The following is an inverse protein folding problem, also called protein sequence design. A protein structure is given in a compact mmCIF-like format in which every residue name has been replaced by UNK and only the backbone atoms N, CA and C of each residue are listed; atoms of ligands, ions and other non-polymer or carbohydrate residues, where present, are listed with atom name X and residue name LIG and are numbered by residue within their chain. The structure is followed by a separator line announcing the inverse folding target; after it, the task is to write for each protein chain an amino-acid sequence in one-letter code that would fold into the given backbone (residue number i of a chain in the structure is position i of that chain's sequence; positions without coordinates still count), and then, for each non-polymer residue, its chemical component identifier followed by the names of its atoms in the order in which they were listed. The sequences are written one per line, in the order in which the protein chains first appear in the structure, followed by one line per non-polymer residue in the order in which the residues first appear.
data_IF_495041487518
#
_entry.id   IF_495041487518
#
_cell.length_a   1.000
_cell.length_b   1.000
_cell.length_c   1.000
_cell.angle_alpha   90.00
_cell.angle_beta   90.00
_cell.angle_gamma   90.00
#
_symmetry.space_group_name_H-M   'P 1'
#
loop_
_entity.id
_entity.type
_entity.pdbx_description
1 polymer ?
#
# COMPACT_ATOMS: atom_id res chain seq x y z
N UNK A 1 -37.28 -44.37 -61.61
CA UNK A 1 -36.42 -45.08 -59.82
C UNK A 1 -35.88 -43.86 -58.86
N UNK A 2 -36.46 -43.92 -58.03
CA UNK A 2 -37.49 -44.17 -56.95
C UNK A 2 -37.87 -43.44 -55.73
N UNK A 3 -39.15 -43.31 -55.81
CA UNK A 3 -40.35 -42.37 -54.74
C UNK A 3 -39.67 -41.68 -53.84
N UNK A 4 -40.75 -40.26 -53.73
CA UNK A 4 -41.58 -40.35 -52.84
C UNK A 4 -41.59 -39.69 -51.51
N UNK A 5 -42.02 -38.88 -51.30
CA UNK A 5 -43.06 -37.86 -49.90
C UNK A 5 -42.41 -38.66 -48.80
N UNK A 6 -43.02 -37.62 -47.61
CA UNK A 6 -43.14 -36.07 -47.11
C UNK A 6 -42.51 -36.32 -45.72
N UNK A 7 -42.10 -34.78 -45.42
CA UNK A 7 -42.49 -34.23 -43.82
C UNK A 7 -43.29 -35.06 -42.45
N UNK A 8 -42.18 -34.98 -41.81
CA UNK A 8 -42.84 -34.09 -40.24
C UNK A 8 -42.10 -34.05 -39.55
N UNK A 9 -42.39 -32.62 -38.63
CA UNK A 9 -41.50 -31.67 -37.81
C UNK A 9 -41.56 -32.45 -36.27
N UNK A 10 -40.37 -31.98 -35.83
CA UNK A 10 -39.52 -32.23 -34.68
C UNK A 10 -38.66 -31.23 -34.07
N UNK A 11 -39.24 -30.33 -34.25
CA UNK A 11 -38.03 -29.39 -32.73
C UNK A 11 -37.33 -30.03 -31.63
N UNK A 12 -36.24 -30.34 -31.43
CA UNK A 12 -35.25 -30.38 -30.44
C UNK A 12 -34.44 -29.33 -30.56
N UNK A 13 -34.14 -27.99 -29.72
CA UNK A 13 -33.15 -27.85 -29.17
C UNK A 13 -32.01 -28.85 -28.35
N UNK A 14 -31.06 -28.46 -29.02
CA UNK A 14 -30.02 -29.07 -28.08
C UNK A 14 -28.72 -28.21 -27.40
N UNK A 15 -29.39 -27.07 -26.16
CA UNK A 15 -28.39 -25.93 -25.57
C UNK A 15 -27.52 -27.08 -25.32
N UNK A 16 -26.00 -26.80 -26.09
CA UNK A 16 -24.99 -27.45 -25.55
C UNK A 16 -24.47 -26.36 -24.37
N UNK A 17 -25.28 -25.96 -23.08
CA UNK A 17 -24.57 -25.84 -21.96
C UNK A 17 -23.18 -26.50 -21.86
N UNK A 18 -22.11 -26.00 -22.12
CA UNK A 18 -20.96 -26.31 -21.73
C UNK A 18 -20.42 -26.25 -19.86
N UNK A 19 -21.23 -26.67 -19.16
CA UNK A 19 -21.32 -26.65 -17.89
C UNK A 19 -19.65 -27.14 -17.50
N UNK A 20 -18.37 -26.88 -17.33
CA UNK A 20 -17.79 -27.20 -16.26
C UNK A 20 -17.53 -27.25 -14.98
N UNK A 21 -17.62 -28.35 -14.46
CA UNK A 21 -17.56 -28.57 -12.75
C UNK A 21 -16.64 -27.62 -12.65
N UNK A 22 -16.64 -26.63 -11.57
CA UNK A 22 -15.40 -26.06 -11.06
C UNK A 22 -15.34 -26.76 -9.87
N UNK A 23 -14.47 -27.96 -9.59
CA UNK A 23 -13.87 -28.79 -8.73
C UNK A 23 -12.54 -27.78 -8.43
N UNK A 24 -13.21 -27.47 -7.08
CA UNK A 24 -11.87 -27.55 -6.01
C UNK A 24 -11.48 -28.87 -5.48
N UNK A 25 -10.40 -29.11 -5.28
CA UNK A 25 -9.42 -29.49 -4.30
C UNK A 25 -8.02 -30.13 -4.90
N UNK A 26 -6.68 -29.32 -4.74
CA UNK A 26 -6.21 -30.58 -4.25
C UNK A 26 -5.17 -31.37 -5.40
N UNK A 27 -4.48 -30.60 -6.11
CA UNK A 27 -3.54 -31.72 -6.09
C UNK A 27 -1.81 -30.99 -6.16
N UNK A 28 -1.00 -30.73 -5.13
CA UNK A 28 0.13 -30.47 -5.22
C UNK A 28 1.18 -31.56 -4.26
N UNK A 29 0.92 -33.27 -4.72
CA UNK A 29 1.66 -33.97 -4.44
C UNK A 29 3.08 -33.99 -5.18
N UNK A 30 3.89 -32.84 -5.14
CA UNK A 30 5.33 -33.02 -5.44
C UNK A 30 5.88 -31.79 -4.98
N UNK A 31 5.92 -31.11 -3.51
CA UNK A 31 6.96 -30.41 -3.08
C UNK A 31 7.69 -30.76 -2.19
N UNK A 32 8.83 -31.14 -2.63
CA UNK A 32 9.97 -31.76 -2.43
C UNK A 32 10.25 -30.85 -0.52
N UNK A 33 10.99 -32.30 0.07
CA UNK A 33 11.15 -31.26 1.60
C UNK A 33 12.00 -30.00 1.65
N UNK A 34 12.20 -29.74 0.89
CA UNK A 34 13.00 -27.97 1.37
C UNK A 34 12.13 -26.99 1.27
N UNK A 35 10.93 -27.44 1.60
CA UNK A 35 9.81 -26.15 1.13
C UNK A 35 9.45 -25.84 2.44
N UNK A 36 9.89 -26.51 3.52
CA UNK A 36 9.21 -26.13 4.74
C UNK A 36 9.09 -24.73 5.30
N UNK A 37 9.79 -23.46 4.88
CA UNK A 37 9.97 -22.35 5.12
C UNK A 37 8.98 -21.22 4.92
N UNK A 38 7.51 -21.27 5.67
CA UNK A 38 6.42 -20.80 5.12
C UNK A 38 5.55 -19.79 6.19
N UNK A 39 5.44 -18.78 5.92
CA UNK A 39 4.92 -18.47 6.80
C UNK A 39 3.28 -18.37 6.65
N UNK A 40 2.47 -18.81 7.53
CA UNK A 40 1.27 -18.93 7.58
C UNK A 40 0.26 -18.16 8.37
N UNK A 41 -0.88 -17.37 7.56
CA UNK A 41 -1.64 -16.33 8.30
C UNK A 41 -2.56 -16.64 7.79
N UNK A 42 -3.47 -16.92 9.95
CA UNK A 42 -4.86 -16.81 9.84
C UNK A 42 -5.40 -15.67 9.37
N UNK A 43 -6.62 -17.10 8.59
CA UNK A 43 -7.55 -15.66 7.82
C UNK A 43 -8.95 -16.21 8.23
N UNK A 44 -9.93 -15.58 8.09
CA UNK A 44 -11.69 -16.12 7.79
C UNK A 44 -11.90 -17.32 6.79
N UNK A 45 -11.35 -16.08 5.74
CA UNK A 45 -11.58 -17.18 4.27
C UNK A 45 -10.25 -16.93 3.60
N UNK A 46 -10.23 -17.55 2.67
CA UNK A 46 -9.67 -17.58 1.74
C UNK A 46 -9.64 -16.71 0.34
N UNK A 47 -11.44 -16.35 0.25
CA UNK A 47 -12.06 -16.18 -0.74
C UNK A 47 -11.41 -14.36 -1.41
N UNK A 48 -11.27 -14.08 -2.32
CA UNK A 48 -10.76 -13.16 -3.47
C UNK A 48 -11.73 -13.22 -4.18
N UNK A 49 -12.72 -12.01 -4.90
CA UNK A 49 -13.26 -12.04 -6.01
C UNK A 49 -12.40 -12.13 -7.14
N UNK A 50 -13.04 -12.35 -8.61
CA UNK A 50 -12.25 -12.70 -9.69
C UNK A 50 -11.73 -11.19 -10.14
N UNK A 51 -12.58 -10.18 -10.22
CA UNK A 51 -11.83 -8.98 -10.70
C UNK A 51 -10.15 -8.66 -9.66
N UNK A 52 -10.42 -8.77 -8.19
CA UNK A 52 -9.20 -8.69 -7.63
C UNK A 52 -8.55 -9.34 -8.00
N UNK A 53 -8.34 -10.58 -8.02
CA UNK A 53 -7.26 -11.20 -8.52
C UNK A 53 -6.76 -11.14 -9.87
N UNK A 54 -8.06 -10.86 -11.20
CA UNK A 54 -6.77 -10.55 -11.95
C UNK A 54 -6.46 -9.36 -12.35
N UNK A 55 -7.00 -8.23 -11.55
CA UNK A 55 -6.15 -6.27 -11.03
C UNK A 55 -4.81 -7.04 -10.40
N UNK A 56 -4.93 -7.68 -9.51
CA UNK A 56 -3.34 -8.39 -8.87
C UNK A 56 -2.02 -8.64 -10.06
N UNK A 57 -3.32 -10.28 -10.77
CA UNK A 57 -1.92 -10.78 -11.89
C UNK A 57 -1.97 -10.15 -13.15
N UNK A 58 -2.85 -8.92 -13.46
CA UNK A 58 -2.65 -8.70 -14.37
C UNK A 58 -1.07 -7.02 -14.22
N UNK A 59 -1.32 -6.74 -13.30
CA UNK A 59 -0.67 -4.91 -13.27
C UNK A 59 0.82 -5.08 -12.00
N UNK A 60 0.48 -6.44 -11.22
CA UNK A 60 1.76 -6.04 -10.41
C UNK A 60 2.76 -6.27 -10.65
N UNK A 61 3.66 -6.52 -11.71
CA UNK A 61 5.09 -6.96 -12.20
C UNK A 61 5.07 -5.62 -12.68
N UNK A 62 4.54 -4.79 -13.50
CA UNK A 62 4.42 -3.43 -13.45
C UNK A 62 5.03 -2.50 -12.66
N UNK A 63 4.06 -2.51 -11.66
CA UNK A 63 4.46 -1.75 -10.66
C UNK A 63 5.50 -2.28 -9.63
N UNK A 64 5.74 -3.11 -9.04
CA UNK A 64 7.46 -4.18 -9.04
C UNK A 64 8.55 -3.59 -9.64
N UNK A 65 8.07 -3.56 -11.03
CA UNK A 65 9.70 -3.08 -11.81
C UNK A 65 9.50 -1.59 -11.71
N UNK A 66 8.81 -0.92 -11.42
CA UNK A 66 8.73 0.88 -11.48
C UNK A 66 9.18 0.65 -9.62
N UNK A 67 9.27 0.00 -9.15
CA UNK A 67 9.71 0.36 -7.95
C UNK A 67 11.46 0.06 -7.68
N UNK A 68 11.89 -1.08 -8.38
CA UNK A 68 12.84 -1.50 -8.47
C UNK A 68 13.67 -0.50 -8.61
N UNK A 69 13.50 0.14 -10.20
CA UNK A 69 14.22 0.99 -10.87
C UNK A 69 14.75 2.33 -9.43
N UNK A 70 13.25 2.53 -8.63
CA UNK A 70 13.45 3.66 -8.07
C UNK A 70 14.24 3.22 -6.66
N UNK A 71 14.48 1.99 -6.39
CA UNK A 71 15.86 1.10 -5.43
C UNK A 71 17.19 1.51 -6.06
N UNK A 72 17.27 1.69 -7.26
CA UNK A 72 18.46 1.20 -8.54
C UNK A 72 18.45 -0.68 -7.79
N UNK A 73 17.48 -1.18 -7.70
CA UNK A 73 17.76 -2.59 -7.76
C UNK A 73 17.99 -3.62 -8.69
N UNK A 74 18.90 -4.71 -9.15
CA UNK A 74 18.94 -5.39 -9.96
C UNK A 74 17.64 -6.28 -10.40
N UNK A 75 17.04 -6.21 -11.85
CA UNK A 75 15.92 -7.18 -12.51
C UNK A 75 15.92 -8.38 -11.94
N UNK A 76 14.66 -8.61 -10.74
CA UNK A 76 14.20 -9.58 -10.47
C UNK A 76 13.63 -9.95 -11.18
N UNK A 77 13.38 -11.93 -10.65
CA UNK A 77 11.83 -12.51 -10.93
C UNK A 77 10.87 -12.62 -10.11
N UNK A 78 10.19 -12.49 -10.17
CA UNK A 78 8.62 -12.37 -9.03
C UNK A 78 7.52 -13.29 -9.51
N UNK A 79 6.57 -13.22 -8.23
CA UNK A 79 5.69 -14.73 -8.26
C UNK A 79 4.89 -13.71 -6.83
N UNK A 80 3.63 -14.41 -7.56
CA UNK A 80 3.03 -13.47 -6.09
C UNK A 80 2.34 -15.43 -5.09
N UNK A 81 2.79 -14.52 -3.49
CA UNK A 81 1.87 -15.52 -3.28
C UNK A 81 0.41 -15.91 -2.60
N UNK A 82 0.07 -16.75 -1.74
CA UNK A 82 -1.36 -16.86 -1.82
C UNK A 82 -1.70 -15.57 -0.76
N UNK A 83 -2.58 -15.09 -1.34
CA UNK A 83 -3.17 -13.93 -0.56
C UNK A 83 -3.70 -13.94 0.77
N UNK A 84 -3.67 -12.73 1.77
CA UNK A 84 -4.52 -12.48 2.78
C UNK A 84 -4.92 -11.66 3.49
N UNK A 85 -5.74 -11.56 4.09
CA UNK A 85 -6.62 -10.35 4.88
C UNK A 85 -6.33 -10.17 5.96
N UNK A 86 -6.51 -8.85 6.35
CA UNK A 86 -6.00 -8.20 8.02
C UNK A 86 -7.02 -8.05 8.57
N UNK A 87 -7.26 -7.89 9.68
CA UNK A 87 -8.29 -7.80 10.84
C UNK A 87 -8.11 -6.95 11.89
N UNK A 88 -9.38 -6.00 12.37
CA UNK A 88 -9.23 -5.37 13.33
C UNK A 88 -9.11 -6.17 14.50
N UNK A 89 -9.40 -5.39 15.81
CA UNK A 89 -9.39 -6.16 16.66
C UNK A 89 -10.89 -7.14 17.37
N UNK A 90 -11.96 -6.18 17.27
CA UNK A 90 -12.69 -6.90 16.76
C UNK A 90 -13.30 -7.83 15.74
N UNK A 91 -12.45 -8.22 14.95
CA UNK A 91 -12.37 -9.52 14.01
C UNK A 91 -13.02 -9.14 12.63
N UNK A 92 -13.78 -7.35 12.60
CA UNK A 92 -14.02 -7.20 11.38
C UNK A 92 -12.55 -6.75 10.11
N UNK A 93 -12.49 -7.65 9.06
CA UNK A 93 -11.74 -7.53 7.84
C UNK A 93 -11.54 -5.90 8.09
N UNK A 94 -10.60 -5.54 7.64
CA UNK A 94 -9.66 -4.00 7.23
C UNK A 94 -10.42 -3.89 5.55
N UNK A 95 -10.74 -4.59 5.09
CA UNK A 95 -11.72 -4.35 3.31
C UNK A 95 -10.83 -4.70 2.60
N UNK A 96 -9.37 -5.13 2.60
CA UNK A 96 -8.49 -5.01 1.60
C UNK A 96 -7.95 -6.79 1.61
N UNK A 97 -7.20 -6.93 0.39
CA UNK A 97 -6.20 -7.84 -0.32
C UNK A 97 -5.43 -7.28 -0.38
N UNK A 98 -4.58 -8.40 -0.08
CA UNK A 98 -2.89 -8.30 0.13
C UNK A 98 -2.24 -9.54 -0.57
N UNK A 99 -1.57 -9.29 -1.43
CA UNK A 99 -0.27 -9.88 -2.37
C UNK A 99 0.97 -9.88 -1.90
N UNK A 100 1.42 -10.81 -1.63
CA UNK A 100 2.92 -11.15 -1.28
C UNK A 100 3.73 -11.60 -2.70
N UNK A 101 4.29 -10.15 -2.91
CA UNK A 101 5.21 -10.42 -4.16
C UNK A 101 6.57 -10.76 -3.38
N UNK A 102 6.89 -12.50 -4.28
CA UNK A 102 8.12 -13.13 -3.97
C UNK A 102 8.89 -13.21 -4.65
N UNK A 103 10.44 -13.27 -4.42
CA UNK A 103 11.45 -13.34 -5.21
C UNK A 103 11.74 -14.74 -5.06
N UNK A 104 12.99 -14.82 -6.12
CA UNK A 104 13.23 -16.59 -6.74
C UNK A 104 13.69 -16.67 -5.29
N UNK A 105 14.23 -16.37 -4.09
CA UNK A 105 14.40 -16.95 -2.50
C UNK A 105 13.21 -17.79 -2.02
N UNK A 106 11.85 -16.86 -2.37
CA UNK A 106 10.62 -17.12 -1.68
C UNK A 106 10.55 -15.90 -0.36
N UNK A 107 11.59 -14.93 -0.18
CA UNK A 107 11.73 -13.79 0.46
C UNK A 107 10.20 -12.62 -0.34
N UNK A 108 9.78 -12.13 0.81
CA UNK A 108 8.86 -11.22 0.20
C UNK A 108 9.49 -9.67 0.10
N UNK A 109 9.68 -9.25 -1.06
CA UNK A 109 10.05 -8.32 -1.46
C UNK A 109 9.26 -6.80 -1.28
N UNK A 110 7.81 -6.94 -1.05
CA UNK A 110 6.71 -6.56 -1.89
C UNK A 110 5.33 -6.94 -1.37
N UNK A 111 4.63 -5.61 -1.04
CA UNK A 111 2.93 -6.54 -1.00
C UNK A 111 2.42 -5.57 -2.08
N UNK A 112 1.30 -6.29 -2.51
CA UNK A 112 0.26 -5.85 -3.84
C UNK A 112 -0.64 -5.35 -2.70
N UNK A 113 -1.47 -4.52 -2.52
CA UNK A 113 -2.55 -3.87 -2.13
C UNK A 113 -3.93 -3.86 -2.37
N UNK A 114 -5.15 -4.82 -2.60
CA UNK A 114 -6.04 -3.94 -3.70
C UNK A 114 -7.03 -3.28 -2.54
N UNK A 115 -7.46 -2.33 -2.62
CA UNK A 115 -8.62 -1.52 -2.03
C UNK A 115 -9.80 -1.09 -2.92
N UNK A 116 -10.97 -1.67 -1.92
CA UNK A 116 -12.11 -1.03 -2.68
C UNK A 116 -12.14 0.43 -2.67
N UNK A 117 -12.73 0.90 -4.35
CA UNK A 117 -12.60 2.43 -4.54
C UNK A 117 -13.85 2.83 -3.49
N UNK A 118 -13.63 3.93 -2.92
CA UNK A 118 -14.09 5.05 -1.54
C UNK A 118 -14.72 6.07 -2.35
N UNK A 119 -14.62 6.17 -3.90
CA UNK A 119 -15.22 7.29 -4.31
C UNK A 119 -15.65 7.20 -5.98
N UNK A 120 -17.20 7.31 -6.49
CA UNK A 120 -17.33 7.37 -7.46
C UNK A 120 -17.19 7.91 -8.82
N UNK A 121 -16.25 9.32 -8.54
CA UNK A 121 -15.56 10.06 -9.25
C UNK A 121 -14.52 9.59 -10.31
N UNK A 122 -13.42 8.83 -9.92
CA UNK A 122 -12.39 8.30 -10.79
C UNK A 122 -13.27 7.82 -11.95
N UNK A 123 -12.32 8.45 -13.35
CA UNK A 123 -12.40 7.64 -14.53
C UNK A 123 -11.95 6.30 -15.15
N UNK A 124 -11.64 5.60 -13.75
CA UNK A 124 -11.35 3.66 -14.10
C UNK A 124 -12.67 3.34 -13.99
N UNK A 125 -13.17 2.38 -14.92
CA UNK A 125 -14.27 1.44 -14.35
C UNK A 125 -14.18 0.30 -13.31
N UNK A 126 -12.58 0.04 -13.00
CA UNK A 126 -12.64 -0.51 -12.00
C UNK A 126 -12.96 -0.28 -10.78
N UNK A 127 -13.59 -1.54 -9.80
CA UNK A 127 -13.68 -0.84 -8.30
C UNK A 127 -12.81 -0.93 -7.56
N UNK A 128 -12.02 -1.53 -8.03
CA UNK A 128 -11.19 -1.26 -7.01
C UNK A 128 -9.46 -0.81 -7.38
N UNK A 129 -8.29 -0.66 -6.39
CA UNK A 129 -7.49 0.49 -6.55
C UNK A 129 -6.11 -0.67 -6.07
N UNK A 130 -5.28 -0.52 -6.84
CA UNK A 130 -4.05 -1.18 -6.50
C UNK A 130 -2.83 -0.39 -5.87
N UNK A 131 -2.25 -0.98 -5.44
CA UNK A 131 -0.55 -0.34 -4.74
C UNK A 131 -0.12 -0.85 -4.46
N UNK A 132 1.40 -0.83 -4.56
CA UNK A 132 2.60 -1.58 -4.60
C UNK A 132 3.87 -0.86 -3.39
N UNK A 133 4.45 -1.91 -2.53
CA UNK A 133 4.93 -0.68 -1.18
C UNK A 133 5.60 -2.24 -0.86
N UNK A 134 6.87 -1.90 0.06
CA UNK A 134 7.22 -2.27 1.26
C UNK A 134 6.42 -2.92 2.30
N UNK A 135 5.22 -2.57 2.25
CA UNK A 135 4.13 -2.90 3.64
C UNK A 135 4.16 -4.35 4.35
N UNK A 136 4.62 -4.40 5.37
CA UNK A 136 4.39 -5.32 5.92
C UNK A 136 5.81 -6.58 5.80
N UNK A 137 6.43 -6.64 4.60
CA UNK A 137 7.47 -7.53 4.10
C UNK A 137 8.70 -8.26 4.94
N UNK A 138 9.07 -7.16 5.44
CA UNK A 138 10.17 -7.39 6.57
C UNK A 138 9.45 -7.95 7.60
N UNK A 139 8.25 -7.60 8.41
CA UNK A 139 8.08 -8.08 9.40
C UNK A 139 7.28 -9.67 8.77
N UNK A 140 6.87 -9.78 7.79
CA UNK A 140 6.12 -11.23 7.38
C UNK A 140 7.78 -12.03 6.84
N UNK A 141 8.56 -11.50 6.76
CA UNK A 141 9.79 -12.37 6.71
C UNK A 141 10.88 -12.88 8.00
N UNK A 142 10.41 -11.93 9.08
CA UNK A 142 10.99 -12.61 10.30
C UNK A 142 10.19 -13.59 10.82
N UNK A 143 8.42 -13.58 10.32
CA UNK A 143 7.85 -15.31 11.35
C UNK A 143 8.08 -16.16 10.21
N UNK A 144 9.13 -16.55 8.85
CA UNK A 144 9.05 -18.05 8.60
C UNK A 144 8.88 -19.04 9.74
N UNK A 145 8.28 -20.03 8.71
CA UNK A 145 7.69 -21.15 9.80
C UNK A 145 7.10 -20.82 10.79
N UNK A 146 6.25 -19.79 11.02
CA UNK A 146 5.26 -19.63 12.00
C UNK A 146 3.60 -19.06 11.68
N UNK A 147 3.02 -19.85 12.28
CA UNK A 147 1.40 -19.73 11.92
C UNK A 147 1.30 -18.02 12.58
N UNK A 148 0.82 -16.90 12.27
CA UNK A 148 0.69 -15.78 12.49
C UNK A 148 -0.90 -15.64 12.23
N UNK A 149 -1.67 -14.47 12.69
CA UNK A 149 -2.40 -13.80 12.99
C UNK A 149 -1.97 -12.07 13.02
N UNK A 150 -2.55 -11.26 11.29
CA UNK A 150 -2.39 -10.07 11.40
C UNK A 150 -3.13 -9.18 12.14
N UNK A 151 -3.30 -8.39 12.97
CA UNK A 151 -4.31 -7.53 13.43
C UNK A 151 -3.77 -6.07 12.85
N UNK A 152 -4.74 -4.68 13.30
CA UNK A 152 -4.69 -3.68 13.40
C UNK A 152 -5.71 -2.99 14.06
N UNK A 153 -5.42 -1.18 14.16
CA UNK A 153 -6.04 -0.79 15.11
C UNK A 153 -5.31 0.65 14.90
N UNK A 154 -6.03 1.88 16.17
CA UNK A 154 -5.57 2.53 15.81
C UNK A 154 -4.44 3.34 15.54
N UNK A 155 -3.32 2.48 16.52
CA UNK A 155 -2.10 2.45 16.87
C UNK A 155 -0.99 1.90 15.52
N UNK A 156 -1.24 0.67 14.86
CA UNK A 156 -0.86 0.09 13.81
C UNK A 156 -1.21 -1.31 13.60
N UNK A 157 -0.20 -2.08 12.79
CA UNK A 157 0.03 -3.46 13.04
C UNK A 157 0.38 -3.96 13.73
N UNK A 158 -0.31 -5.35 14.75
CA UNK A 158 0.81 -6.33 15.54
C UNK A 158 0.30 -7.53 14.51
N UNK A 159 1.65 -8.56 15.09
CA UNK A 159 1.51 -9.94 14.39
C UNK A 159 1.26 -10.62 15.95
N UNK A 160 0.43 -11.42 16.26
CA UNK A 160 -0.25 -12.36 16.92
C UNK A 160 0.70 -13.57 16.59
N UNK A 161 1.06 -14.35 17.39
CA UNK A 161 2.00 -15.74 17.20
C UNK A 161 1.07 -16.73 17.91
N UNK A 162 1.27 -18.15 17.97
CA UNK A 162 0.36 -19.02 18.88
C UNK A 162 0.33 -18.76 20.24
N UNK A 163 1.76 -18.25 20.90
CA UNK A 163 1.56 -17.69 21.85
C UNK A 163 0.63 -16.66 22.72
N UNK A 164 -0.32 -16.09 21.65
CA UNK A 164 -0.82 -15.00 22.03
C UNK A 164 -0.23 -13.54 22.16
N UNK A 165 0.99 -13.75 21.88
CA UNK A 165 2.00 -12.34 22.48
C UNK A 165 1.67 -11.74 20.88
N UNK A 166 0.86 -10.59 20.96
CA UNK A 166 0.68 -9.27 19.87
C UNK A 166 2.12 -8.77 20.19
N UNK A 167 2.78 -8.58 18.64
CA UNK A 167 4.02 -7.25 19.09
C UNK A 167 3.71 -6.84 17.39
N UNK A 168 4.16 -5.29 18.29
CA UNK A 168 3.62 -4.31 17.24
C UNK A 168 4.79 -3.79 16.04
N UNK A 169 4.31 -4.33 15.01
CA UNK A 169 5.32 -4.23 13.58
C UNK A 169 5.49 -3.37 12.79
N UNK A 170 4.11 -2.44 12.89
CA UNK A 170 4.09 -0.92 11.93
C UNK A 170 3.49 -0.10 12.92
N UNK A 171 4.08 1.10 13.09
CA UNK A 171 3.54 2.11 13.48
C UNK A 171 2.54 3.13 12.68
N UNK A 172 1.23 3.27 13.01
CA UNK A 172 0.47 4.46 12.38
C UNK A 172 -0.04 5.53 13.48
N UNK A 173 0.66 6.56 13.58
CA UNK A 173 0.88 7.43 14.33
C UNK A 173 -0.36 8.44 13.71
N UNK A 174 -1.67 8.84 14.89
CA UNK A 174 -2.32 9.47 14.11
C UNK A 174 -2.87 10.74 15.13
N UNK A 175 -2.97 11.54 14.73
CA UNK A 175 -3.50 12.99 15.77
C UNK A 175 -4.78 12.85 16.57
N UNK A 176 -4.29 11.82 17.10
CA UNK A 176 -5.82 12.05 18.00
C UNK A 176 -6.41 13.09 19.12
N UNK A 177 -7.39 12.97 18.83
CA UNK A 177 -8.20 14.29 19.64
C UNK A 177 -8.10 14.15 20.98
N UNK A 178 -7.48 14.82 21.72
CA UNK A 178 -7.51 15.23 23.10
C UNK A 178 -8.30 14.43 23.97
N UNK A 179 -9.75 14.04 24.01
CA UNK A 179 -10.63 13.31 24.18
C UNK A 179 -11.00 11.93 24.25
N UNK A 180 -10.15 11.50 23.34
CA UNK A 180 -10.40 9.90 23.30
C UNK A 180 -9.12 9.31 23.94
N UNK A 181 -8.74 9.31 25.05
CA UNK A 181 -8.25 8.11 25.78
C UNK A 181 -8.97 7.09 25.81
N UNK A 182 -9.46 6.69 24.95
CA UNK A 182 -9.53 4.58 24.86
C UNK A 182 -8.25 4.08 24.68
N UNK A 183 -7.46 3.89 25.10
CA UNK A 183 -6.79 2.75 25.41
C UNK A 183 -7.18 1.50 24.67
N UNK A 184 -7.66 1.05 23.34
CA UNK A 184 -7.39 -0.10 22.96
C UNK A 184 -6.73 -0.86 23.60
N UNK A 185 -7.03 -1.95 24.85
CA UNK A 185 -6.07 -2.82 25.20
C UNK A 185 -5.77 -3.94 23.92
N UNK A 186 -4.47 -4.21 23.63
CA UNK A 186 -3.92 -5.26 23.00
C UNK A 186 -4.99 -6.55 23.28
N UNK A 187 -5.92 -7.25 21.99
CA UNK A 187 -6.88 -8.02 23.22
C UNK A 187 -5.52 -9.70 23.37
N UNK A 188 -5.71 -10.23 24.86
CA UNK A 188 -5.26 -11.05 25.15
C UNK A 188 -5.85 -12.46 24.78
N UNK A 189 -5.08 -13.14 24.58
CA UNK A 189 -6.42 -14.52 25.03
C UNK A 189 -6.36 -15.52 23.47
N UNK A 190 -6.87 -16.51 23.73
CA UNK A 190 -7.25 -17.33 22.26
C UNK A 190 -8.67 -17.06 21.53
N UNK A 191 -9.18 -16.16 22.02
CA UNK A 191 -10.14 -15.50 21.00
C UNK A 191 -9.68 -14.79 19.60
N UNK A 192 -8.38 -14.23 19.16
CA UNK A 192 -7.91 -13.67 18.86
C UNK A 192 -7.77 -14.24 17.39
N UNK A 193 -6.84 -15.42 17.98
CA UNK A 193 -6.27 -16.65 16.58
C UNK A 193 -6.74 -17.43 16.58
N UNK A 194 -7.93 -17.55 16.78
CA UNK A 194 -8.95 -18.26 15.96
C UNK A 194 -10.11 -17.82 15.22
N UNK A 195 -9.48 -18.41 13.59
CA UNK A 195 -9.71 -17.96 12.42
C UNK A 195 -9.65 -19.42 11.62
N UNK A 196 -10.59 -19.69 10.75
CA UNK A 196 -10.95 -20.59 10.29
C UNK A 196 -9.79 -21.42 9.07
N UNK A 197 -9.18 -20.43 8.89
CA UNK A 197 -8.36 -20.98 7.38
C UNK A 197 -6.84 -20.43 7.42
N UNK A 198 -6.14 -20.89 6.50
CA UNK A 198 -4.77 -20.58 6.61
C UNK A 198 -4.11 -20.61 5.29
N UNK A 199 -3.85 -18.73 5.25
CA UNK A 199 -3.30 -18.73 4.31
C UNK A 199 -1.69 -19.25 3.91
N UNK A 200 -0.72 -19.60 3.36
CA UNK A 200 0.67 -19.80 2.57
C UNK A 200 1.11 -18.67 1.97
N UNK A 201 1.22 -17.91 3.12
CA UNK A 201 1.71 -16.30 2.03
C UNK A 201 2.65 -16.33 1.22
N UNK A 202 3.87 -17.01 2.13
CA UNK A 202 5.68 -17.41 0.96
C UNK A 202 5.58 -18.43 0.32
N UNK A 203 4.28 -19.00 -0.04
CA UNK A 203 4.33 -20.14 -1.00
C UNK A 203 3.59 -19.76 -2.32
N UNK A 204 4.48 -19.76 -3.53
CA UNK A 204 4.51 -19.77 -4.94
C UNK A 204 2.96 -19.81 -5.36
N UNK A 205 1.93 -19.07 -5.62
CA UNK A 205 0.61 -19.51 -6.19
C UNK A 205 1.14 -19.78 -7.66
N UNK A 206 1.07 -21.27 -8.28
CA UNK A 206 0.95 -21.60 -9.37
C UNK A 206 0.54 -21.06 -10.45
N UNK A 207 -0.72 -20.32 -10.07
CA UNK A 207 -1.33 -19.61 -10.75
C UNK A 207 -0.81 -18.12 -11.31
N UNK A 208 0.05 -18.02 -10.63
CA UNK A 208 0.77 -16.36 -11.00
C UNK A 208 2.54 -16.57 -11.26
N UNK A 209 3.36 -17.60 -11.43
CA UNK A 209 4.14 -18.37 -12.08
C UNK A 209 4.25 -17.29 -13.08
N UNK A 210 5.19 -16.38 -13.80
CA UNK A 210 5.46 -15.69 -14.45
C UNK A 210 6.53 -16.30 -15.14
N UNK A 211 6.29 -17.14 -16.08
CA UNK A 211 7.57 -17.42 -17.07
C UNK A 211 8.48 -16.11 -17.85
N UNK A 212 8.20 -15.35 -17.77
CA UNK A 212 9.14 -14.68 -18.94
C UNK A 212 9.27 -12.95 -17.96
N UNK A 213 11.27 -12.84 -18.65
CA UNK A 213 11.40 -11.93 -17.70
C UNK A 213 11.54 -10.47 -18.34
N UNK A 214 10.56 -10.26 -19.98
CA UNK A 214 10.33 -9.43 -20.61
C UNK A 214 9.14 -8.55 -20.38
N UNK A 215 9.84 -7.70 -19.19
CA UNK A 215 9.38 -6.28 -19.15
C UNK A 215 9.96 -4.98 -19.57
N UNK A 216 9.45 -4.45 -19.92
CA UNK A 216 10.40 -3.18 -20.96
C UNK A 216 10.45 -2.19 -19.63
N UNK A 217 11.35 -1.60 -21.06
CA UNK A 217 12.14 0.02 -20.53
C UNK A 217 11.02 0.46 -19.75
N UNK A 218 10.53 0.79 -18.36
CA UNK A 218 9.70 1.76 -17.96
C UNK A 218 10.32 3.61 -18.13
N UNK A 219 9.74 4.16 -18.07
CA UNK A 219 10.49 5.45 -17.59
C UNK A 219 10.42 5.71 -16.30
N UNK A 220 10.86 6.53 -15.01
CA UNK A 220 11.01 6.92 -14.22
C UNK A 220 11.76 8.05 -13.54
N UNK A 221 11.16 8.70 -13.44
CA UNK A 221 11.61 10.28 -12.58
C UNK A 221 11.32 10.23 -11.38
N UNK A 222 12.68 10.53 -10.62
CA UNK A 222 12.72 10.64 -9.27
C UNK A 222 13.48 11.82 -8.82
N UNK A 223 13.29 12.46 -7.57
CA UNK A 223 14.26 13.71 -7.05
C UNK A 223 15.48 13.18 -6.72
N UNK A 224 16.84 13.11 -7.00
CA UNK A 224 17.94 12.18 -7.37
C UNK A 224 18.40 11.86 -6.27
N UNK A 225 18.16 13.10 -4.56
CA UNK A 225 18.84 12.56 -3.77
C UNK A 225 17.67 12.62 -2.35
N UNK A 226 16.58 12.33 -2.80
CA UNK A 226 15.87 11.67 -2.07
C UNK A 226 15.92 10.57 -1.14
N UNK A 227 16.22 10.29 0.24
CA UNK A 227 16.25 9.14 0.50
C UNK A 227 15.65 9.11 1.89
N UNK A 228 14.93 8.17 2.48
CA UNK A 228 14.31 7.81 3.40
C UNK A 228 15.69 7.70 4.74
N UNK A 229 15.57 8.91 5.83
CA UNK A 229 16.58 8.70 6.68
C UNK A 229 16.23 8.32 8.32
N UNK A 230 14.69 8.61 8.30
CA UNK A 230 13.57 8.43 9.22
C UNK A 230 12.32 8.11 8.74
N UNK A 231 11.72 7.23 10.01
CA UNK A 231 10.10 6.81 9.42
C UNK A 231 9.35 7.50 10.85
N UNK A 232 8.39 7.97 10.95
CA UNK A 232 7.22 8.54 11.67
C UNK A 232 7.00 7.70 12.71
N UNK A 233 7.26 7.34 13.90
CA UNK A 233 6.81 7.14 15.55
C UNK A 233 5.99 7.80 15.94
N UNK A 234 5.69 7.68 17.65
CA UNK A 234 4.56 7.68 18.04
C UNK A 234 4.22 9.31 18.22
N UNK A 235 4.55 10.64 17.08
CA UNK A 235 4.01 11.77 17.13
C UNK A 235 3.23 12.34 16.13
N UNK A 236 2.82 13.73 16.47
CA UNK A 236 1.68 14.17 15.16
C UNK A 236 2.82 14.92 13.97
N UNK A 237 4.20 14.61 13.75
CA UNK A 237 4.66 15.39 12.80
C UNK A 237 5.04 15.22 11.47
N UNK A 238 4.02 14.44 10.65
CA UNK A 238 4.14 13.73 9.57
C UNK A 238 4.27 14.72 8.11
N UNK A 239 4.17 16.34 8.21
CA UNK A 239 4.50 17.54 8.10
C UNK A 239 5.70 17.21 8.07
N UNK A 240 6.40 17.89 9.24
CA UNK A 240 7.80 17.48 9.51
C UNK A 240 8.88 16.74 8.94
N UNK A 241 8.49 15.50 8.80
CA UNK A 241 8.95 14.39 8.31
C UNK A 241 8.95 14.74 6.91
N UNK A 242 7.98 14.91 6.08
CA UNK A 242 7.61 15.35 4.83
C UNK A 242 8.94 16.26 4.40
N UNK A 243 8.67 17.67 4.80
CA UNK A 243 9.53 18.90 4.68
C UNK A 243 11.02 18.35 4.57
N UNK A 244 11.26 17.62 5.92
CA UNK A 244 13.04 17.35 6.02
C UNK A 244 13.46 16.48 4.90
N UNK A 245 12.81 15.07 4.46
CA UNK A 245 12.97 14.76 3.35
C UNK A 245 12.86 15.57 1.87
N UNK A 246 12.19 16.42 1.69
CA UNK A 246 12.09 17.07 -0.03
C UNK A 246 13.42 18.37 0.66
N UNK A 247 13.67 19.12 1.62
CA UNK A 247 14.63 19.51 1.79
C UNK A 247 16.05 19.06 1.32
N UNK A 248 16.03 17.85 2.60
CA UNK A 248 17.19 17.00 2.13
C UNK A 248 17.68 16.58 0.87
N UNK A 249 16.64 16.37 0.17
CA UNK A 249 16.98 15.78 -1.28
C UNK A 249 16.78 17.06 -2.33
N UNK A 250 15.91 18.15 -2.41
CA UNK A 250 16.38 19.65 -2.89
C UNK A 250 17.87 19.95 -2.69
N UNK A 251 18.11 20.20 -1.11
CA UNK A 251 19.50 20.90 -1.09
C UNK A 251 20.79 19.60 -1.28
N UNK A 252 20.03 18.31 -1.54
CA UNK A 252 21.26 17.42 -1.28
C UNK A 252 22.24 17.50 0.37
N UNK A 253 21.51 16.93 1.22
CA UNK A 253 21.92 17.11 2.53
C UNK A 253 21.67 15.62 3.38
N UNK A 254 21.78 16.01 4.60
CA UNK A 254 20.93 15.15 5.65
C UNK A 254 20.77 15.88 6.91
N UNK A 255 20.70 17.01 6.81
CA UNK A 255 21.09 18.25 8.16
C UNK A 255 18.99 18.18 8.57
N UNK A 256 18.01 17.97 7.66
CA UNK A 256 16.55 18.31 8.33
C UNK A 256 16.20 17.12 8.82
N UNK A 257 15.67 17.19 10.42
CA UNK A 257 14.86 15.87 10.57
C UNK A 257 13.67 16.60 11.34
N UNK A 258 12.59 15.81 11.33
CA UNK A 258 11.49 16.32 11.32
C UNK A 258 11.44 16.84 12.99
N UNK A 259 11.83 16.13 14.06
CA UNK A 259 12.14 17.04 15.25
C UNK A 259 12.66 18.58 15.61
N UNK A 260 13.21 18.57 14.81
CA UNK A 260 14.35 19.69 14.30
C UNK A 260 13.08 21.04 13.82
N UNK A 261 12.58 20.51 12.88
CA UNK A 261 11.21 20.95 12.13
C UNK A 261 11.10 21.53 13.09
N UNK A 262 9.75 20.79 13.88
CA UNK A 262 8.89 20.93 14.81
C UNK A 262 9.39 21.92 15.98
N UNK A 263 10.46 21.80 16.26
CA UNK A 263 11.11 22.74 17.88
C UNK A 263 10.98 24.08 16.93
N UNK A 264 11.72 24.23 15.94
CA UNK A 264 12.26 25.99 15.36
C UNK A 264 10.71 26.37 15.44
N UNK A 265 9.16 25.34 14.90
CA UNK A 265 8.10 25.82 14.89
C UNK A 265 7.74 26.45 15.89
N UNK A 266 7.54 25.60 17.04
CA UNK A 266 6.89 25.31 18.53
C UNK A 266 7.90 25.17 19.25
N UNK A 267 9.10 26.13 19.29
CA UNK A 267 9.88 25.95 20.73
C UNK A 267 9.43 26.15 21.98
N UNK A 268 8.12 26.68 22.17
CA UNK A 268 7.56 26.55 23.64
C UNK A 268 6.85 25.95 24.24
N UNK A 269 6.28 24.47 23.09
CA UNK A 269 5.71 23.50 23.32
C UNK A 269 6.59 22.36 24.11
N UNK A 270 6.13 21.82 25.25
CA UNK A 270 6.81 20.61 26.28
C UNK A 270 5.85 19.60 25.41
N UNK A 271 6.60 18.16 26.32
CA UNK A 271 6.13 16.89 26.13
C UNK A 271 4.95 16.41 25.38
N UNK A 272 3.65 15.83 25.45
CA UNK A 272 2.23 15.27 25.00
C UNK A 272 1.98 16.54 23.89
N UNK A 273 2.53 17.81 23.96
CA UNK A 273 1.66 19.02 23.43
C UNK A 273 2.70 19.51 22.35
N UNK A 274 3.86 19.38 22.83
CA UNK A 274 4.94 18.85 21.38
C UNK A 274 4.58 18.03 20.92
N UNK A 275 4.84 16.68 20.98
CA UNK A 275 4.43 15.60 20.57
C UNK A 275 3.17 15.34 19.79
N UNK A 276 2.29 16.25 19.88
CA UNK A 276 0.80 15.60 19.00
C UNK A 276 0.89 16.86 18.24
N UNK A 277 1.11 17.79 18.15
CA UNK A 277 0.84 19.43 17.70
C UNK A 277 1.21 18.66 15.99
N UNK A 278 0.36 18.83 15.58
CA UNK A 278 0.60 18.76 13.75
C UNK A 278 1.02 20.17 13.37
N UNK A 279 1.63 20.19 11.86
CA UNK A 279 1.52 21.85 11.29
C UNK A 279 0.36 22.31 10.58
N UNK A 280 -0.09 23.45 10.23
CA UNK A 280 -0.98 23.90 8.86
C UNK A 280 0.19 24.46 8.01
N UNK A 281 -1.03 24.40 6.39
CA UNK A 281 0.01 24.52 5.68
C UNK A 281 0.87 26.22 5.32
N UNK A 282 -0.08 27.51 6.57
CA UNK A 282 1.27 28.28 6.45
C UNK A 282 2.56 28.09 7.26
N UNK A 283 1.53 27.13 8.30
CA UNK A 283 3.55 26.92 9.04
C UNK A 283 4.73 26.34 8.24
N UNK A 284 3.79 25.33 7.57
CA UNK A 284 4.73 24.68 5.98
C UNK A 284 5.52 25.33 5.29
N UNK A 285 4.66 26.47 5.01
CA UNK A 285 5.22 27.44 3.85
C UNK A 285 6.27 28.70 4.42
N UNK A 286 5.89 29.40 5.88
CA UNK A 286 6.64 29.51 6.27
C UNK A 286 8.19 28.88 7.06
N UNK A 287 7.95 28.06 6.87
CA UNK A 287 9.19 27.02 7.49
C UNK A 287 9.83 26.96 5.95
N UNK A 288 9.33 26.61 4.87
CA UNK A 288 9.87 26.70 3.90
C UNK A 288 10.49 27.96 2.89
N UNK A 289 9.91 28.82 3.38
CA UNK A 289 10.39 30.57 3.19
C UNK A 289 11.96 30.63 4.19
N UNK A 290 11.94 29.97 5.40
CA UNK A 290 13.27 30.78 6.30
C UNK A 290 14.39 29.62 6.02
N UNK A 291 14.52 28.44 5.05
CA UNK A 291 15.11 27.20 4.50
C UNK A 291 15.06 28.19 3.05
N UNK A 292 14.81 29.57 2.50
CA UNK A 292 15.35 29.73 1.35
C UNK A 292 14.41 29.56 0.23
N UNK A 293 13.14 28.94 0.45
CA UNK A 293 12.54 28.58 -0.78
C UNK A 293 11.09 29.28 -0.72
N UNK A 294 10.26 28.90 -2.09
CA UNK A 294 9.08 30.01 -2.00
C UNK A 294 8.03 28.80 -1.93
N UNK A 295 7.37 27.97 -1.46
CA UNK A 295 6.39 26.90 -1.27
C UNK A 295 5.33 27.33 -1.60
N UNK A 296 4.61 27.17 -2.56
CA UNK A 296 2.89 27.62 -3.18
C UNK A 296 1.85 26.58 -2.82
N UNK A 297 1.11 26.94 -2.21
CA UNK A 297 -0.27 26.11 -1.70
C UNK A 297 -0.76 25.80 -3.51
N UNK A 298 -1.26 24.46 -3.67
CA UNK A 298 -2.14 24.21 -5.07
C UNK A 298 -3.12 23.63 -4.10
N UNK A 299 -4.44 24.43 -4.69
CA UNK A 299 -5.95 23.63 -3.74
C UNK A 299 -6.23 22.18 -4.98
N UNK A 300 -5.31 21.27 -5.08
CA UNK A 300 -5.45 20.04 -5.62
C UNK A 300 -4.05 19.11 -5.83
N UNK A 301 -4.53 18.21 -6.15
CA UNK A 301 -3.59 16.67 -6.72
C UNK A 301 -2.53 17.25 -8.04
N UNK A 302 -1.84 17.09 -7.74
CA UNK A 302 -0.44 17.46 -8.93
C UNK A 302 -0.77 16.35 -9.90
N UNK A 303 -1.24 17.06 -10.98
CA UNK A 303 -0.99 15.80 -12.60
C UNK A 303 0.27 15.19 -12.67
N UNK A 304 0.22 14.46 -13.47
CA UNK A 304 1.72 13.63 -14.00
C UNK A 304 2.62 14.56 -14.70
N UNK A 305 2.09 15.34 -15.26
CA UNK A 305 3.25 16.11 -15.97
C UNK A 305 3.59 17.28 -15.43
N UNK A 306 3.03 18.19 -14.11
CA UNK A 306 3.14 18.92 -13.39
C UNK A 306 4.10 18.24 -12.20
N UNK A 307 4.24 17.11 -11.98
CA UNK A 307 4.95 16.07 -11.03
C UNK A 307 6.19 15.88 -11.52
N UNK A 308 6.21 15.50 -12.98
CA UNK A 308 7.39 15.37 -13.80
C UNK A 308 7.89 16.51 -14.36
N UNK A 309 7.38 17.69 -14.38
CA UNK A 309 8.48 19.18 -14.55
C UNK A 309 8.82 19.45 -13.12
N UNK A 310 8.35 19.45 -12.16
CA UNK A 310 8.64 19.73 -10.84
C UNK A 310 9.66 18.93 -10.27
N UNK A 311 10.12 17.33 -10.62
CA UNK A 311 10.46 16.61 -10.10
C UNK A 311 12.41 16.80 -11.19
N UNK A 312 11.92 17.18 -12.31
CA UNK A 312 12.89 17.25 -13.01
C UNK A 312 13.66 19.00 -12.95
N UNK A 313 12.57 19.33 -12.27
CA UNK A 313 13.32 21.08 -11.69
C UNK A 313 14.11 21.24 -10.12
N UNK A 314 14.29 19.82 -9.80
CA UNK A 314 14.00 19.93 -8.48
C UNK A 314 13.66 20.34 -7.31
N UNK A 315 12.21 20.41 -7.37
CA UNK A 315 11.57 21.08 -6.74
C UNK A 315 10.26 20.21 -6.10
N UNK A 316 10.22 20.01 -4.26
CA UNK A 316 9.94 19.27 -3.79
C UNK A 316 8.01 19.36 -3.54
N UNK A 317 7.87 18.18 -3.06
CA UNK A 317 5.78 18.19 -3.41
C UNK A 317 5.66 17.97 -1.99
N UNK A 318 5.00 18.40 -1.39
CA UNK A 318 4.23 17.96 -0.12
C UNK A 318 2.73 17.13 -0.38
N UNK A 319 2.31 16.40 -0.39
CA UNK A 319 0.73 15.69 -0.52
C UNK A 319 0.28 16.27 1.21
N UNK A 320 -0.56 17.04 1.36
CA UNK A 320 -2.10 17.21 2.01
C UNK A 320 -2.86 16.20 1.69
N UNK A 321 -2.98 15.05 2.71
CA UNK A 321 -4.27 14.42 2.87
C UNK A 321 -4.98 14.30 3.55
N UNK A 322 -6.45 14.04 3.29
CA UNK A 322 -7.44 13.94 4.62
C UNK A 322 -7.86 12.66 4.45
N UNK A 323 -8.16 11.81 5.47
CA UNK A 323 -8.66 10.61 5.86
C UNK A 323 -10.08 10.56 5.10
N UNK A 324 -10.27 9.93 4.36
CA UNK A 324 -11.53 9.51 3.73
C UNK A 324 -12.61 8.57 4.93
N UNK A 325 -12.17 7.90 5.80
CA UNK A 325 -12.16 7.22 6.45
C UNK A 325 -12.46 8.22 7.77
N UNK A 326 -13.87 8.50 8.36
CA UNK A 326 -14.42 9.50 9.89
C UNK A 326 -14.07 8.61 10.47
N UNK A 327 -13.61 9.50 11.80
CA UNK A 327 -13.94 9.28 13.39
C UNK A 327 -14.38 9.91 13.87
N UNK A 328 -15.94 10.17 14.23
CA UNK A 328 -16.72 10.56 15.03
C UNK A 328 -17.68 11.94 14.29
N UNK A 329 -17.43 11.72 12.94
CA UNK A 329 -17.34 12.62 11.63
C UNK A 329 -16.15 13.43 11.36
N UNK A 330 -15.13 13.31 12.34
CA UNK A 330 -13.23 14.09 12.07
C UNK A 330 -12.66 13.39 10.83
N UNK A 331 -12.04 13.98 9.82
CA UNK A 331 -10.73 13.15 9.23
C UNK A 331 -9.58 13.67 9.09
N UNK A 332 -8.90 12.94 9.84
CA UNK A 332 -7.65 13.35 9.99
C UNK A 332 -6.77 13.83 9.08
N UNK A 333 -5.92 14.53 9.24
CA UNK A 333 -4.96 15.27 8.22
C UNK A 333 -3.86 14.29 8.32
N UNK A 334 -3.35 14.36 7.30
CA UNK A 334 -1.59 13.23 6.65
C UNK A 334 -1.18 14.16 5.86
N UNK A 335 0.03 14.42 6.25
CA UNK A 335 1.23 14.88 5.55
C UNK A 335 2.26 14.10 4.40
N UNK A 336 2.54 14.05 3.11
CA UNK A 336 3.20 12.85 2.56
C UNK A 336 3.84 13.76 1.31
N UNK A 337 5.53 12.91 0.74
CA UNK A 337 5.87 13.63 -0.06
C UNK A 337 5.95 12.51 -1.22
N UNK A 338 5.84 13.68 -2.47
CA UNK A 338 6.18 12.88 -3.77
C UNK A 338 7.27 12.44 -3.87
N UNK A 339 7.99 11.88 -4.30
CA UNK A 339 9.38 11.18 -4.41
C UNK A 339 9.58 11.64 -5.87
N UNK A 340 8.44 11.43 -7.15
CA UNK A 340 8.21 11.50 -8.43
C UNK A 340 7.58 11.03 -9.06
N UNK A 341 7.62 10.47 -10.25
CA UNK A 341 6.37 9.85 -11.28
C UNK A 341 7.02 8.87 -12.31
N UNK A 342 6.26 7.85 -12.77
CA UNK A 342 6.83 6.41 -13.63
C UNK A 342 5.80 6.16 -14.49
N UNK A 343 5.97 5.55 -15.74
CA UNK A 343 5.07 5.75 -17.33
C UNK A 343 5.48 3.88 -16.51
N UNK A 344 4.22 3.00 -16.43
CA UNK A 344 4.38 1.52 -16.39
C UNK A 344 4.29 1.10 -17.52
N UNK A 345 4.93 -0.53 -17.82
CA UNK A 345 4.94 -0.76 -19.19
C UNK A 345 3.68 -0.89 -19.65
N UNK A 346 2.35 -1.09 -18.84
CA UNK A 346 1.15 -0.79 -19.37
C UNK A 346 0.51 0.37 -20.18
N UNK A 347 1.54 1.40 -19.49
CA UNK A 347 1.44 2.49 -20.32
C UNK A 347 0.86 4.08 -19.06
N UNK A 348 -0.05 2.92 -17.90
CA UNK A 348 -0.39 3.73 -16.83
C UNK A 348 0.74 4.65 -15.80
N UNK A 349 0.18 6.27 -16.14
CA UNK A 349 0.96 6.65 -15.50
C UNK A 349 0.76 6.85 -13.85
N UNK A 350 1.71 6.53 -13.20
CA UNK A 350 1.71 6.70 -11.26
C UNK A 350 2.78 8.06 -10.82
N UNK A 351 2.32 8.26 -9.95
CA UNK A 351 3.30 8.90 -9.27
C UNK A 351 3.54 8.30 -7.60
N UNK A 352 4.83 8.64 -7.37
CA UNK A 352 6.32 7.75 -6.78
C UNK A 352 5.52 8.29 -5.10
N UNK A 353 5.31 8.21 -4.28
CA UNK A 353 5.18 8.91 -3.01
C UNK A 353 5.77 7.87 -1.70
N UNK A 354 6.31 9.18 -0.74
CA UNK A 354 6.41 8.35 0.09
C UNK A 354 5.70 8.96 1.51
N UNK A 355 5.10 7.73 2.48
CA UNK A 355 4.76 7.91 3.28
C UNK A 355 5.52 7.85 4.96
N UNK A 356 5.56 9.01 5.38
CA UNK A 356 6.39 9.14 6.72
C UNK A 356 6.10 7.54 7.68
N UNK A 357 4.95 6.67 7.79
CA UNK A 357 5.47 5.51 8.45
C UNK A 357 5.61 4.60 7.78
N UNK A 358 6.20 4.47 6.42
CA UNK A 358 6.75 3.46 6.09
C UNK A 358 8.43 4.00 5.27
N UNK A 359 9.18 2.39 5.75
CA UNK A 359 10.25 2.47 5.30
C UNK A 359 10.57 2.32 3.81
N UNK A 360 9.69 2.59 2.96
CA UNK A 360 9.62 3.07 1.29
C UNK A 360 8.69 3.14 0.80
N UNK A 361 8.82 3.48 -1.00
CA UNK A 361 7.75 4.33 -1.44
C UNK A 361 6.10 3.16 -1.40
N UNK A 362 5.51 4.27 -2.00
CA UNK A 362 4.56 3.42 -2.90
C UNK A 362 4.03 4.27 -4.38
N UNK A 363 3.29 3.42 -4.64
CA UNK A 363 2.55 4.35 -6.18
C UNK A 363 1.14 4.00 -6.21
N UNK A 364 1.07 5.10 -6.59
CA UNK A 364 -0.36 5.99 -7.06
C UNK A 364 -0.61 6.39 -8.26
N UNK A 365 -1.89 5.80 -8.64
CA UNK A 365 -2.51 5.91 -10.16
C UNK A 365 -2.33 7.39 -10.18
N UNK A 366 -1.77 8.67 -11.46
CA UNK A 366 -2.02 9.80 -11.14
C UNK A 366 -3.53 10.39 -11.09
N UNK A 367 -4.35 9.47 -11.87
CA UNK A 367 -5.51 9.62 -11.80
C UNK A 367 -6.31 9.49 -10.63
N UNK A 368 -5.91 9.11 -9.70
CA UNK A 368 -6.62 8.71 -8.79
C UNK A 368 -6.18 9.46 -7.05
N UNK A 369 -7.29 10.16 -6.68
CA UNK A 369 -6.78 11.31 -5.74
C UNK A 369 -7.04 10.67 -4.46
N UNK A 370 -7.04 9.30 -4.27
CA UNK A 370 -7.56 8.55 -2.99
C UNK A 370 -6.55 7.60 -2.55
N UNK A 371 -5.69 7.80 -1.88
CA UNK A 371 -4.26 6.82 -1.39
C UNK A 371 -4.25 6.10 -0.78
N UNK A 372 -4.72 4.73 -1.11
CA UNK A 372 -4.70 4.00 0.18
C UNK A 372 -3.32 3.84 0.84
N UNK A 373 -3.32 3.76 1.92
CA UNK A 373 -2.00 3.91 2.91
C UNK A 373 -1.80 2.23 3.33
N UNK A 374 -0.27 1.88 4.09
CA UNK A 374 0.45 1.08 4.79
C UNK A 374 -0.82 0.27 6.04
N UNK A 375 -1.97 1.64 6.36
CA UNK A 375 -2.75 1.38 7.55
C UNK A 375 -3.92 0.63 6.96
N UNK A 376 -3.86 0.53 5.55
CA UNK A 376 -5.56 0.21 4.98
C UNK A 376 -6.19 0.79 5.16
N UNK A 377 -5.93 2.40 5.67
CA UNK A 377 -6.97 3.64 5.32
C UNK A 377 -6.72 4.43 3.80
N UNK A 378 -7.66 5.08 3.47
CA UNK A 378 -7.68 5.79 2.72
C UNK A 378 -7.62 7.56 3.04
N UNK A 379 -7.00 8.06 2.13
CA UNK A 379 -6.86 9.32 1.93
C UNK A 379 -6.82 10.40 0.98
N UNK A 380 -7.61 11.35 0.76
CA UNK A 380 -8.02 12.13 -0.29
C UNK A 380 -6.91 13.12 -0.18
N UNK A 381 -5.93 13.01 -1.56
CA UNK A 381 -5.48 13.80 -2.09
C UNK A 381 -6.13 15.44 -2.14
N UNK A 382 -6.22 15.61 -1.30
CA UNK A 382 -7.00 17.65 -1.51
C UNK A 382 -6.53 18.83 -1.59
N UNK A 383 -4.96 18.95 -1.36
CA UNK A 383 -4.23 19.67 -1.95
C UNK A 383 -2.84 19.33 -1.81
N UNK A 384 -1.87 20.15 -2.24
CA UNK A 384 -0.41 20.30 -2.43
C UNK A 384 0.44 21.59 -1.71
N UNK A 385 1.67 21.01 -1.03
CA UNK A 385 2.61 22.21 -1.53
C UNK A 385 3.65 22.08 -1.92
N UNK A 386 4.07 23.09 -2.96
CA UNK A 386 5.22 22.44 -3.34
C UNK A 386 6.04 24.00 -3.90
N UNK A 387 7.51 23.31 -4.38
CA UNK A 387 8.59 24.25 -3.82
C UNK A 387 9.57 24.06 -2.86
N UNK A 388 9.65 22.85 -2.18
CA UNK A 388 10.13 22.36 -1.16
C UNK A 388 12.10 22.50 -2.01
#
# INVERSE_FOLDING_TARGET
MKRNFPKLIALSLIFSLSITPIANAESNSNIKAKDKRHVQVNVEDKSVPTDVRNLAQKDYLSYVTSLDKIYNKEKASYTLGEPFKIYKFNKKSDGNYYFPVLNTEGNIDYIVTISPKVTKDSSSSSKYTINVSSFLSKALNQYKDQQITILTNSKGYYVVTQNHKAKLVLKTPRLEDKKVKKTESIPTGNNVTQLKQKASVTMPTSQFKSNNYTYNEQYVNKLENFKIRETQGNNGWCAGYTMSALLNATYNTNKYHAEAVMRFLHPNLQGQQFQFTGLTPREMIYFGQTQGRSPQLLNRMTTYNEVDNLTKNNKGIAILGSRVESRNGMHAGHAMAVVGNAKLDNGQEVIIIWNPWDNGFMTQDAKNNVIPVSNGDHYQWYSSIYGY
#
